data_IF_298206399295
#
_entry.id   IF_298206399295
#
_cell.length_a   1.000
_cell.length_b   1.000
_cell.length_c   1.000
_cell.angle_alpha   90.00
_cell.angle_beta   90.00
_cell.angle_gamma   90.00
#
_symmetry.space_group_name_H-M   'P 1'
#
loop_
_entity.id
_entity.type
_entity.pdbx_description
1 polymer ?
#
# COMPACT_ATOMS: atom_id res chain seq x y z
N UNK A 1 9.13 10.96 10.22
CA UNK A 1 8.03 10.68 11.16
C UNK A 1 7.25 10.12 9.94
N UNK A 2 6.41 9.29 10.40
CA UNK A 2 5.63 8.92 9.40
C UNK A 2 4.37 9.90 9.41
N UNK A 3 3.86 9.78 7.64
CA UNK A 3 2.91 10.77 7.81
C UNK A 3 1.43 9.94 8.06
N UNK A 4 0.65 10.87 7.73
CA UNK A 4 -1.24 10.40 7.99
C UNK A 4 -1.91 10.24 6.75
N UNK A 5 -2.62 9.87 6.73
CA UNK A 5 -4.29 9.69 5.84
C UNK A 5 -5.44 10.06 6.53
N UNK A 6 -6.11 10.46 5.56
CA UNK A 6 -7.22 11.05 5.98
C UNK A 6 -7.94 10.17 7.14
N UNK A 7 -8.00 8.63 7.33
CA UNK A 7 -8.79 7.68 8.35
C UNK A 7 -8.26 8.04 9.36
N UNK A 8 -6.60 9.15 9.29
CA UNK A 8 -6.08 9.60 10.38
C UNK A 8 -5.31 8.05 10.72
N UNK A 9 -5.00 7.13 10.14
CA UNK A 9 -3.86 6.23 10.70
C UNK A 9 -2.15 6.96 10.21
N UNK A 10 -1.31 6.31 10.74
CA UNK A 10 0.30 6.42 10.51
C UNK A 10 0.52 5.87 9.05
N UNK A 11 0.32 5.56 7.93
CA UNK A 11 0.51 5.58 6.56
C UNK A 11 1.52 5.58 5.90
N UNK A 12 2.73 4.56 5.87
CA UNK A 12 4.33 4.11 4.97
C UNK A 12 5.42 3.70 6.50
N UNK A 13 4.55 3.31 7.69
CA UNK A 13 5.50 2.28 8.61
C UNK A 13 5.91 1.05 8.65
N UNK A 14 5.77 0.41 7.64
CA UNK A 14 6.41 -0.56 6.73
C UNK A 14 6.26 -0.42 5.29
N UNK A 15 6.70 0.40 5.18
CA UNK A 15 7.69 1.06 3.42
C UNK A 15 8.80 0.13 2.81
N UNK A 16 9.08 0.09 1.93
CA UNK A 16 10.33 0.15 1.53
C UNK A 16 11.33 1.10 2.05
N UNK A 17 12.49 1.12 2.14
CA UNK A 17 13.17 2.43 2.56
C UNK A 17 13.96 2.62 1.51
N UNK A 18 14.52 4.14 1.53
CA UNK A 18 15.41 4.07 0.13
C UNK A 18 16.54 3.74 0.74
N UNK A 19 16.80 3.68 2.05
CA UNK A 19 18.36 3.47 2.65
C UNK A 19 18.23 2.15 2.72
N UNK A 20 17.60 1.07 2.31
CA UNK A 20 17.42 -0.48 2.31
C UNK A 20 17.94 -0.80 0.71
N UNK A 21 19.02 -0.57 0.47
CA UNK A 21 19.14 -0.88 -1.44
C UNK A 21 19.15 -2.21 -1.52
N UNK A 22 19.21 -3.09 -0.83
CA UNK A 22 18.91 -4.88 -1.05
C UNK A 22 17.16 -5.00 -1.60
N UNK A 23 16.57 -4.49 -0.83
CA UNK A 23 15.07 -4.45 -0.56
C UNK A 23 14.47 -3.54 -1.92
N UNK A 24 15.18 -2.21 -2.21
CA UNK A 24 15.08 -1.35 -3.54
C UNK A 24 15.05 -2.20 -4.90
N UNK A 25 16.39 -2.90 -4.79
CA UNK A 25 17.02 -3.42 -6.02
C UNK A 25 16.44 -4.62 -6.32
N UNK A 26 15.82 -5.85 -5.05
CA UNK A 26 15.17 -6.97 -5.89
C UNK A 26 13.49 -6.60 -5.46
N UNK A 27 13.06 -5.32 -4.97
CA UNK A 27 11.74 -5.75 -4.84
C UNK A 27 10.86 -4.17 -5.98
N UNK A 28 11.82 -3.43 -6.32
CA UNK A 28 11.54 -1.80 -7.14
C UNK A 28 11.89 -2.04 -8.72
N UNK A 29 13.21 -2.04 -8.91
CA UNK A 29 13.61 -2.32 -10.30
C UNK A 29 13.68 -3.23 -11.07
N UNK A 30 13.29 -3.34 -12.26
CA UNK A 30 13.61 -3.89 -13.18
C UNK A 30 14.68 -4.42 -13.26
N UNK A 31 14.80 -6.25 -13.01
CA UNK A 31 16.21 -6.24 -13.56
C UNK A 31 17.11 -6.51 -14.98
N UNK A 32 18.42 -6.46 -15.28
CA UNK A 32 18.90 -6.39 -16.80
C UNK A 32 18.22 -7.92 -17.26
N UNK A 33 17.80 -8.77 -16.64
CA UNK A 33 17.51 -10.38 -16.84
C UNK A 33 15.83 -10.29 -17.24
N UNK A 34 14.84 -9.53 -16.56
CA UNK A 34 13.94 -9.50 -16.85
C UNK A 34 13.51 -8.69 -18.53
N UNK A 35 12.31 -9.31 -18.76
CA UNK A 35 11.60 -9.03 -19.85
C UNK A 35 10.61 -7.35 -19.61
N UNK A 36 10.67 -6.37 -20.44
CA UNK A 36 11.40 -6.42 -22.00
C UNK A 36 12.77 -5.78 -21.61
N UNK A 37 13.75 -5.68 -22.21
CA UNK A 37 15.40 -5.23 -21.57
C UNK A 37 15.23 -3.99 -21.87
N UNK A 38 14.41 -3.08 -22.69
CA UNK A 38 14.23 -1.36 -22.47
C UNK A 38 13.68 -0.94 -21.26
N UNK A 39 13.18 -1.75 -20.39
CA UNK A 39 13.10 -1.35 -18.95
C UNK A 39 14.08 -2.07 -17.78
N UNK A 40 15.23 -2.63 -18.39
CA UNK A 40 16.07 -2.88 -16.92
C UNK A 40 16.72 -1.42 -16.36
N UNK A 41 16.37 -1.43 -15.07
CA UNK A 41 16.53 0.04 -14.03
C UNK A 41 15.42 0.75 -13.99
N UNK A 42 14.25 0.38 -15.10
CA UNK A 42 13.06 1.01 -14.33
C UNK A 42 12.75 0.55 -13.41
N UNK A 43 11.18 0.86 -13.26
CA UNK A 43 10.03 0.19 -12.56
C UNK A 43 8.66 0.59 -13.08
N UNK A 44 7.88 -0.33 -12.33
CA UNK A 44 6.05 -0.90 -12.67
C UNK A 44 6.02 0.30 -11.87
N UNK A 45 5.02 1.70 -12.67
CA UNK A 45 4.32 2.16 -11.23
C UNK A 45 2.66 1.71 -11.28
N UNK A 46 1.97 1.70 -10.32
CA UNK A 46 0.31 1.23 -10.22
C UNK A 46 -0.26 2.02 -9.58
N UNK A 47 -0.62 2.99 -10.22
CA UNK A 47 -1.83 4.05 -9.62
C UNK A 47 -2.98 3.80 -9.33
N UNK A 48 -4.04 3.61 -8.10
CA UNK A 48 -5.43 3.85 -7.81
C UNK A 48 -5.86 4.50 -6.99
N UNK A 49 -6.67 5.27 -7.80
CA UNK A 49 -7.73 6.82 -6.92
C UNK A 49 -8.61 5.53 -6.04
N UNK A 50 -8.30 5.85 -4.53
CA UNK A 50 -9.30 5.11 -3.65
C UNK A 50 -9.85 6.47 -3.29
N UNK A 51 -11.43 6.84 -3.16
CA UNK A 51 -12.30 7.14 -2.56
C UNK A 51 -12.16 6.82 -1.27
N UNK A 52 -11.81 6.98 0.22
CA UNK A 52 -12.07 7.26 1.54
C UNK A 52 -14.00 7.46 2.01
N UNK A 53 -14.41 6.75 2.60
CA UNK A 53 -16.03 6.68 2.78
C UNK A 53 -16.36 7.30 3.89
N UNK A 54 -15.22 8.40 4.11
CA UNK A 54 -14.95 9.14 5.25
C UNK A 54 -16.26 9.45 6.64
N UNK A 55 -17.25 9.59 6.06
CA UNK A 55 -18.90 10.16 7.29
C UNK A 55 -18.89 8.11 7.80
N UNK A 56 -18.98 7.24 6.74
CA UNK A 56 -19.04 5.57 7.20
C UNK A 56 -18.25 5.42 8.01
N UNK A 57 -16.56 5.85 8.24
CA UNK A 57 -15.87 5.41 8.92
C UNK A 57 -15.67 5.97 10.12
N UNK A 58 -15.71 7.51 10.27
CA UNK A 58 -16.13 8.73 11.77
C UNK A 58 -16.89 7.78 12.49
N UNK A 59 -18.30 7.39 11.95
CA UNK A 59 -19.49 6.51 12.49
C UNK A 59 -18.77 5.76 13.49
N UNK A 60 -17.82 4.83 12.92
CA UNK A 60 -17.06 3.83 13.32
C UNK A 60 -16.31 3.64 14.39
N UNK A 61 -16.72 2.96 15.91
CA UNK A 61 -15.75 2.89 16.75
C UNK A 61 -14.46 2.75 16.95
N UNK A 62 -13.44 3.50 17.50
CA UNK A 62 -11.96 3.32 17.72
C UNK A 62 -11.56 2.34 17.32
N UNK A 63 -12.28 1.29 18.26
CA UNK A 63 -11.57 0.04 18.50
C UNK A 63 -11.84 -1.02 17.64
N UNK A 64 -13.11 -0.63 16.52
CA UNK A 64 -13.12 -1.37 15.01
C UNK A 64 -12.66 -0.55 14.10
N UNK A 65 -12.08 0.47 14.14
CA UNK A 65 -11.55 1.35 13.10
C UNK A 65 -10.12 0.82 13.36
N UNK A 66 -9.10 0.27 14.73
CA UNK A 66 -8.22 -0.28 15.03
C UNK A 66 -8.01 -2.00 14.64
N UNK A 67 -9.18 -2.23 14.57
CA UNK A 67 -9.44 -3.66 14.35
C UNK A 67 -9.33 -3.87 12.46
N UNK A 68 -9.97 -3.14 11.96
CA UNK A 68 -10.13 -3.03 10.77
C UNK A 68 -8.68 -2.72 10.13
N UNK A 69 -7.87 -1.55 10.37
CA UNK A 69 -6.55 -1.70 10.20
C UNK A 69 -5.46 -2.50 10.08
N UNK A 70 -5.67 -3.05 11.77
CA UNK A 70 -4.90 -4.26 12.64
C UNK A 70 -3.38 -3.11 13.02
N UNK A 71 -3.67 -2.23 14.03
CA UNK A 71 -2.81 -1.28 14.69
C UNK A 71 -3.35 0.01 14.71
N UNK A 72 -2.90 0.33 16.31
CA UNK A 72 -3.46 1.36 17.00
C UNK A 72 -2.95 2.30 15.98
N UNK A 73 -4.28 3.71 16.20
CA UNK A 73 -4.78 4.80 15.68
C UNK A 73 -3.60 5.64 15.79
N UNK A 74 -3.33 5.98 17.25
CA UNK A 74 -2.42 7.06 17.88
C UNK A 74 -0.66 6.54 16.94
N UNK A 75 -0.78 5.77 18.06
CA UNK A 75 0.99 5.56 17.84
C UNK A 75 1.55 4.90 16.78
N UNK A 76 0.81 4.34 15.86
CA UNK A 76 0.85 3.49 14.88
C UNK A 76 1.24 2.05 14.67
N UNK A 77 1.31 1.26 16.41
CA UNK A 77 1.93 0.62 16.39
C UNK A 77 1.22 -0.50 16.41
N UNK A 78 1.67 -1.84 16.16
CA UNK A 78 0.68 -3.56 15.97
C UNK A 78 -0.41 -3.23 16.98
N UNK A 79 -1.36 -3.94 16.99
CA UNK A 79 -2.47 -4.26 18.42
C UNK A 79 -1.59 -5.26 19.24
N UNK A 80 -1.30 -4.64 20.74
CA UNK A 80 -0.81 -5.66 21.43
C UNK A 80 0.66 -5.42 21.58
N UNK A 81 1.50 -3.90 20.78
CA UNK A 81 2.57 -3.51 20.78
C UNK A 81 2.56 -2.31 20.89
N UNK A 82 3.92 -1.37 21.82
CA UNK A 82 4.08 -0.06 21.84
C UNK A 82 4.59 0.20 20.59
N UNK A 83 5.66 0.31 19.91
CA UNK A 83 6.45 0.65 19.29
C UNK A 83 5.93 0.87 17.94
N UNK A 84 6.10 1.35 16.88
CA UNK A 84 5.56 1.70 15.81
C UNK A 84 5.89 1.15 14.60
N UNK A 85 7.27 0.30 15.00
CA UNK A 85 8.20 -0.58 14.37
C UNK A 85 8.41 -2.16 14.49
N UNK A 86 7.37 -1.97 15.18
CA UNK A 86 7.51 -3.16 16.15
C UNK A 86 6.46 -4.54 14.69
N UNK A 87 7.54 -5.54 15.26
CA UNK A 87 6.90 -6.74 14.13
C UNK A 87 5.07 -7.08 14.46
N UNK A 88 4.81 -7.68 13.90
CA UNK A 88 2.84 -7.78 13.61
C UNK A 88 2.91 -9.16 14.56
N UNK A 89 2.47 -9.68 15.13
CA UNK A 89 2.29 -11.08 15.89
C UNK A 89 0.86 -11.18 15.49
N UNK A 90 1.36 -12.58 14.40
CA UNK A 90 0.19 -13.50 14.01
C UNK A 90 0.04 -15.09 14.61
N UNK A 91 0.46 -15.12 15.72
CA UNK A 91 0.12 -15.89 16.60
C UNK A 91 0.04 -15.67 18.38
N UNK A 92 -0.46 -14.69 18.72
CA UNK A 92 -1.07 -13.79 19.36
C UNK A 92 -2.52 -14.10 19.73
N UNK A 93 -3.51 -14.10 20.50
CA UNK A 93 -4.27 -14.62 20.92
C UNK A 93 -5.11 -13.86 22.08
N UNK A 94 -6.07 -13.28 21.46
CA UNK A 94 -7.26 -12.62 22.39
C UNK A 94 -7.82 -13.52 23.90
N UNK A 95 -7.96 -13.39 24.95
CA UNK A 95 -8.70 -13.75 26.30
C UNK A 95 -9.56 -14.88 25.53
N UNK A 96 -10.69 -14.89 24.57
CA UNK A 96 -11.54 -15.77 23.96
C UNK A 96 -10.83 -16.78 22.93
N UNK A 97 -9.74 -16.83 22.72
CA UNK A 97 -8.91 -17.52 21.77
C UNK A 97 -9.14 -16.99 20.54
N UNK A 98 -9.13 -15.62 20.80
CA UNK A 98 -9.53 -15.40 18.83
C UNK A 98 -7.94 -14.95 18.28
N UNK A 99 -7.88 -14.40 17.27
CA UNK A 99 -6.76 -14.26 16.95
C UNK A 99 -6.56 -12.47 17.34
N UNK A 100 -4.96 -12.29 17.93
CA UNK A 100 -5.06 -11.03 18.39
C UNK A 100 -4.83 -9.55 17.01
N UNK A 101 -4.10 -10.11 16.44
CA UNK A 101 -4.47 -9.17 14.82
C UNK A 101 -5.40 -10.51 13.91
N UNK A 102 -6.77 -9.72 13.88
CA UNK A 102 -7.59 -10.50 13.04
C UNK A 102 -7.34 -10.63 11.29
N UNK A 103 -8.22 -11.73 10.85
CA UNK A 103 -7.57 -12.64 9.88
C UNK A 103 -7.86 -11.82 8.68
N UNK A 104 -9.09 -11.04 8.60
CA UNK A 104 -9.46 -10.01 7.61
C UNK A 104 -8.76 -8.59 7.61
N UNK A 105 -7.50 -7.98 8.90
CA UNK A 105 -7.09 -7.01 9.06
C UNK A 105 -6.45 -6.65 7.93
N UNK A 106 -6.32 -5.14 7.42
CA UNK A 106 -5.52 -4.65 6.48
C UNK A 106 -4.13 -5.09 6.41
N UNK A 107 -3.46 -4.55 7.59
CA UNK A 107 -1.84 -4.70 7.66
C UNK A 107 -1.43 -6.42 7.61
N UNK A 108 -2.46 -7.33 8.08
CA UNK A 108 -2.20 -8.61 8.20
C UNK A 108 -2.06 -9.32 6.55
N UNK A 109 -3.29 -9.28 6.02
CA UNK A 109 -3.33 -9.36 4.15
C UNK A 109 -2.79 -8.78 3.67
N UNK A 110 -2.38 -7.62 3.35
CA UNK A 110 -1.20 -6.97 3.13
C UNK A 110 0.75 -7.38 3.71
N UNK A 111 0.64 -7.74 4.29
CA UNK A 111 2.01 -8.13 4.97
C UNK A 111 2.27 -9.09 4.04
N UNK A 112 4.17 -8.86 4.25
CA UNK A 112 5.41 -9.83 3.44
C UNK A 112 4.55 -11.33 3.67
N UNK A 113 4.73 -11.46 5.48
CA UNK A 113 4.71 -12.84 5.81
C UNK A 113 3.52 -13.42 5.62
N UNK A 114 2.42 -12.91 5.30
CA UNK A 114 1.00 -13.57 4.53
C UNK A 114 0.87 -13.62 2.73
N UNK A 115 1.61 -12.87 2.22
CA UNK A 115 1.77 -12.37 1.18
C UNK A 115 3.00 -13.59 -0.53
N UNK A 116 3.61 -14.39 1.06
CA UNK A 116 4.62 -14.88 0.21
C UNK A 116 6.24 -14.68 0.35
N UNK A 117 6.54 -13.07 1.35
CA UNK A 117 7.37 -12.19 0.72
C UNK A 117 7.30 -11.16 -0.26
N UNK A 118 6.14 -10.44 -0.48
CA UNK A 118 5.72 -9.92 -1.33
C UNK A 118 6.29 -8.26 -0.34
N UNK A 119 6.82 -7.77 -1.28
CA UNK A 119 6.99 -5.91 -0.92
C UNK A 119 7.11 -5.21 -1.58
N UNK A 120 6.57 -3.86 -1.75
CA UNK A 120 6.45 -2.88 -2.43
C UNK A 120 6.29 -1.63 -2.04
N UNK A 121 6.92 -0.93 -3.20
CA UNK A 121 6.84 0.26 -2.74
C UNK A 121 5.64 1.49 -2.73
N UNK A 122 5.45 2.00 -1.58
CA UNK A 122 4.11 2.62 -1.80
C UNK A 122 4.79 4.58 -1.60
N UNK A 123 4.08 5.05 -2.77
CA UNK A 123 4.00 6.17 -2.26
C UNK A 123 2.88 7.38 -2.41
N UNK A 124 1.92 6.97 -2.02
CA UNK A 124 0.62 7.80 -1.73
C UNK A 124 0.44 8.93 -1.45
N UNK A 125 -0.44 9.90 -1.79
CA UNK A 125 -0.82 10.96 -1.42
C UNK A 125 -2.17 11.45 -0.89
N UNK A 126 -2.75 11.99 -0.06
CA UNK A 126 -4.18 12.47 0.22
C UNK A 126 -4.67 13.46 -1.21
N UNK A 127 -6.04 13.08 -1.19
CA UNK A 127 -6.67 13.97 -2.07
C UNK A 127 -8.20 14.28 -1.63
N UNK A 128 -8.34 15.74 -1.79
CA UNK A 128 -9.67 16.21 -1.40
C UNK A 128 -10.23 17.01 -2.73
N UNK A 129 -11.38 16.68 -3.72
CA UNK A 129 -11.74 17.35 -4.64
C UNK A 129 -12.87 17.93 -4.49
N UNK A 130 -13.36 18.26 -3.13
CA UNK A 130 -14.88 19.07 -2.79
C UNK A 130 -15.81 17.63 -2.42
N UNK A 131 -17.23 17.93 -2.78
CA UNK A 131 -18.13 17.34 -2.76
C UNK A 131 -18.92 16.48 -3.91
N UNK A 132 -18.80 15.08 -3.69
CA UNK A 132 -19.82 14.23 -4.34
C UNK A 132 -21.30 15.17 -4.94
N UNK A 133 -21.59 15.12 -5.85
CA UNK A 133 -23.20 15.80 -5.90
C UNK A 133 -24.31 15.13 -5.15
N UNK A 134 -24.26 14.59 -3.63
CA UNK A 134 -25.03 14.34 -3.01
C UNK A 134 -24.44 14.23 -1.47
N UNK A 135 -23.68 15.43 -1.16
CA UNK A 135 -23.10 15.94 -0.48
C UNK A 135 -21.64 15.50 0.60
N UNK A 136 -21.65 14.40 0.44
CA UNK A 136 -20.17 13.21 0.49
C UNK A 136 -18.61 14.07 -0.31
N UNK A 137 -18.39 13.95 1.14
CA UNK A 137 -16.53 14.29 0.90
C UNK A 137 -16.00 13.38 -0.40
N UNK A 138 -15.50 14.26 -1.48
CA UNK A 138 -15.02 12.99 -2.73
C UNK A 138 -13.42 13.45 -1.95
N UNK A 139 -12.81 12.69 -1.06
CA UNK A 139 -11.28 12.33 -0.53
C UNK A 139 -11.31 11.06 -0.29
N UNK A 140 -9.81 10.70 -0.72
CA UNK A 140 -9.37 9.92 0.06
C UNK A 140 -7.83 9.98 -0.36
N UNK A 141 -7.35 8.61 -1.11
CA UNK A 141 -5.84 8.57 -1.63
C UNK A 141 -5.86 8.24 -2.22
N UNK A 142 -4.99 8.83 -3.28
CA UNK A 142 -4.28 8.49 -4.37
C UNK A 142 -2.65 7.43 -4.31
N UNK A 143 -3.35 6.33 -4.28
CA UNK A 143 -2.55 5.41 -3.93
C UNK A 143 -1.58 5.39 -4.92
N UNK A 144 -0.50 5.18 -5.01
CA UNK A 144 0.65 5.05 -6.11
C UNK A 144 1.93 3.71 -5.41
N UNK A 145 2.18 2.74 -6.14
CA UNK A 145 3.16 1.65 -5.87
C UNK A 145 4.23 1.38 -7.19
N UNK A 146 5.30 1.70 -6.55
CA UNK A 146 6.23 1.36 -7.74
C UNK A 146 6.76 -0.31 -7.43
N UNK A 147 6.77 -0.89 -8.21
CA UNK A 147 7.12 -3.01 -7.97
C UNK A 147 7.68 -3.05 -9.19
N UNK A 148 8.87 -4.06 -9.08
CA UNK A 148 9.75 -4.64 -10.61
C UNK A 148 8.69 -5.50 -11.28
N UNK A 149 7.72 -6.13 -10.56
CA UNK A 149 7.07 -6.66 -11.35
C UNK A 149 5.46 -6.76 -10.95
N UNK A 150 4.22 -6.14 -11.97
CA UNK A 150 3.03 -6.00 -11.19
C UNK A 150 2.37 -7.55 -11.05
N UNK A 151 2.79 -8.32 -12.11
CA UNK A 151 1.81 -9.49 -12.11
C UNK A 151 2.22 -10.63 -11.05
N UNK A 152 3.88 -10.31 -10.25
CA UNK A 152 3.98 -11.15 -9.34
C UNK A 152 3.93 -10.63 -7.77
N UNK A 153 4.13 -8.91 -8.04
CA UNK A 153 3.98 -8.20 -7.11
C UNK A 153 2.38 -7.48 -6.65
N UNK A 154 2.28 -6.49 -6.89
CA UNK A 154 1.04 -5.94 -6.61
C UNK A 154 -0.61 -6.64 -7.30
N UNK A 155 -0.41 -7.39 -8.55
CA UNK A 155 -1.87 -7.58 -8.63
C UNK A 155 -2.31 -9.26 -7.97
N UNK A 156 -1.42 -10.08 -7.20
CA UNK A 156 -1.48 -11.10 -5.97
C UNK A 156 -2.20 -10.49 -4.78
N UNK A 157 -1.34 -9.61 -4.41
CA UNK A 157 -1.95 -8.98 -3.16
C UNK A 157 -2.82 -7.59 -3.42
N UNK A 158 -3.21 -7.22 -4.11
CA UNK A 158 -4.64 -6.61 -4.20
C UNK A 158 -5.84 -7.58 -4.24
N UNK A 159 -5.71 -9.03 -5.08
CA UNK A 159 -6.41 -9.67 -5.19
C UNK A 159 -7.24 -10.45 -4.20
N UNK A 160 -6.04 -10.29 -3.02
CA UNK A 160 -6.11 -10.68 -1.95
C UNK A 160 -6.24 -10.31 -0.83
N UNK A 161 -6.49 -8.68 -0.87
CA UNK A 161 -6.89 -7.64 -0.31
C UNK A 161 -8.33 -7.42 -1.09
N UNK A 162 -9.01 -7.50 -2.09
CA UNK A 162 -10.15 -7.45 -2.89
C UNK A 162 -11.57 -8.35 -2.01
N UNK A 163 -10.97 -9.67 -1.68
CA UNK A 163 -11.31 -11.11 -1.54
C UNK A 163 -11.63 -10.92 0.20
N UNK A 164 -10.98 -10.27 0.93
CA UNK A 164 -10.64 -10.17 2.35
C UNK A 164 -10.35 -9.61 3.03
N UNK A 165 -10.42 -8.14 2.67
CA UNK A 165 -9.81 -7.58 3.62
C UNK A 165 -11.03 -6.24 4.17
N UNK A 166 -11.54 -6.42 5.38
CA UNK A 166 -12.31 -5.56 6.03
C UNK A 166 -12.24 -4.44 6.13
N UNK A 167 -11.45 -3.70 5.20
CA UNK A 167 -11.27 -2.03 5.17
C UNK A 167 -11.75 -1.68 3.84
N UNK A 168 -11.98 -2.45 2.56
CA UNK A 168 -13.38 -2.88 1.64
C UNK A 168 -14.42 -1.92 1.69
N UNK A 169 -15.14 -2.38 3.26
CA UNK A 169 -16.66 -1.40 3.52
C UNK A 169 -16.30 0.07 3.34
N UNK A 170 -14.74 0.52 3.66
CA UNK A 170 -14.74 1.93 4.11
C UNK A 170 -13.80 2.21 3.12
N UNK A 171 -13.94 1.63 1.40
CA UNK A 171 -13.15 2.01 0.68
C UNK A 171 -13.44 1.92 -0.40
N UNK A 172 -13.69 2.71 -1.78
CA UNK A 172 -14.39 2.97 -3.15
C UNK A 172 -12.65 2.67 -4.39
N UNK A 173 -12.51 1.81 -5.16
CA UNK A 173 -11.45 2.17 -5.98
C UNK A 173 -12.29 2.79 -7.52
N UNK A 174 -12.21 3.85 -7.31
CA UNK A 174 -12.41 5.01 -9.09
C UNK A 174 -12.01 5.35 -9.87
N UNK A 175 -10.44 4.69 -9.51
CA UNK A 175 -9.48 4.97 -10.89
C UNK A 175 -8.55 3.95 -11.12
N UNK A 176 -7.85 3.29 -11.97
CA UNK A 176 -6.87 2.88 -12.21
C UNK A 176 -5.98 2.76 -13.36
N UNK A 177 -4.96 2.81 -13.23
CA UNK A 177 -3.90 3.19 -14.37
C UNK A 177 -2.12 1.99 -13.83
N UNK A 178 -1.62 1.46 -14.70
CA UNK A 178 0.16 1.40 -14.88
C UNK A 178 0.34 1.49 -15.63
N UNK A 179 2.00 2.02 -15.43
CA UNK A 179 2.11 2.54 -16.15
C UNK A 179 3.87 2.03 -16.37
N UNK A 180 4.99 1.55 -17.56
CA UNK A 180 6.43 1.50 -17.37
C UNK A 180 6.59 2.72 -17.00
N UNK A 181 7.62 2.94 -16.08
CA UNK A 181 8.72 4.07 -15.81
C UNK A 181 9.92 3.58 -16.28
N UNK A 182 10.58 3.91 -17.62
CA UNK A 182 12.07 3.40 -18.12
C UNK A 182 12.83 4.12 -17.17
N UNK A 183 13.89 3.29 -16.74
CA UNK A 183 15.90 3.36 -16.01
C UNK A 183 15.76 5.43 -16.51
N UNK A 184 16.29 5.98 -15.41
CA UNK A 184 16.86 7.33 -15.86
C UNK A 184 17.63 7.66 -16.90
N UNK A 185 18.01 8.46 -17.26
CA UNK A 185 18.67 9.01 -18.71
C UNK A 185 20.12 9.04 -18.06
N UNK A 186 20.61 8.75 -19.18
CA UNK A 186 22.29 8.87 -19.02
C UNK A 186 22.13 10.63 -19.70
N UNK A 187 23.34 11.41 -19.89
CA UNK A 187 24.00 12.72 -19.94
C UNK A 187 23.14 13.14 -21.78
N UNK A 188 23.35 12.35 -22.48
CA UNK A 188 22.79 12.39 -24.02
C UNK A 188 21.53 11.52 -24.42
N UNK A 189 20.85 11.19 -23.09
CA UNK A 189 19.57 10.26 -23.80
C UNK A 189 18.19 11.22 -23.65
N UNK A 190 17.17 10.65 -24.13
CA UNK A 190 15.97 11.71 -24.03
C UNK A 190 14.97 10.53 -23.24
N UNK A 191 13.51 11.20 -23.02
CA UNK A 191 12.73 9.86 -22.52
C UNK A 191 12.29 8.92 -23.58
N UNK A 192 11.90 7.86 -23.91
CA UNK A 192 11.82 6.72 -24.60
C UNK A 192 12.50 6.61 -25.74
N UNK A 193 13.65 6.91 -25.64
CA UNK A 193 14.54 6.56 -26.37
C UNK A 193 15.08 5.10 -26.39
N UNK A 194 15.19 3.94 -25.50
CA UNK A 194 15.25 2.76 -25.17
C UNK A 194 14.12 2.19 -25.70
N UNK A 195 12.95 2.61 -26.17
CA UNK A 195 11.63 1.83 -26.62
C UNK A 195 11.16 2.16 -28.28
N UNK A 196 11.14 3.29 -28.35
CA UNK A 196 11.10 4.10 -30.04
C UNK A 196 12.38 4.12 -30.97
N UNK A 197 13.66 4.09 -30.38
CA UNK A 197 15.20 4.51 -30.84
C UNK A 197 15.60 3.39 -31.71
#
# INVERSE_FOLDING_TARGET
>A
MTPRNLFGFKDGTRNIKAEDTAKVDSSVWVAKGDDPAWMAGGTYLVARRIRMLIESWDRTVLTEQERVIGRAKGSGAPIGQADEFAALDFTGKKPDGEPLLDMDSHVRLASAEELGGIEILRRGYNFTDGSDGFGHLDAGLFFIAFVRNPQTQFIPMQRKLATEDALNEYILHTGSAIFACPPGLGPKEYWGQALFG
#
